data_IF_012363322922
#
_entry.id   IF_012363322922
#
_cell.length_a   1.000
_cell.length_b   1.000
_cell.length_c   1.000
_cell.angle_alpha   90.00
_cell.angle_beta   90.00
_cell.angle_gamma   90.00
#
_symmetry.space_group_name_H-M   'P 1'
#
loop_
_entity.id
_entity.type
_entity.pdbx_description
1 polymer ?
#
# COMPACT_ATOMS: atom_id res chain seq x y z
N UNK A 1 -0.34 16.49 -17.65
CA UNK A 1 0.50 15.14 -16.55
C UNK A 1 1.52 16.18 -15.61
N UNK A 2 1.45 16.08 -14.00
CA UNK A 2 2.18 16.65 -12.99
C UNK A 2 3.46 15.66 -13.26
N UNK A 3 4.75 16.94 -13.21
CA UNK A 3 6.30 16.37 -13.63
C UNK A 3 6.81 15.61 -12.00
N UNK A 4 5.78 15.27 -11.02
CA UNK A 4 5.93 15.55 -9.44
C UNK A 4 5.79 13.85 -9.04
N UNK A 5 6.46 12.84 -8.75
CA UNK A 5 6.44 11.70 -7.97
C UNK A 5 5.71 11.99 -6.66
N UNK A 6 4.48 11.20 -6.27
CA UNK A 6 4.24 10.74 -4.74
C UNK A 6 4.50 10.27 -3.88
N UNK A 7 5.47 10.85 -3.17
CA UNK A 7 6.36 10.62 -1.89
C UNK A 7 4.86 10.48 -0.46
N UNK A 8 3.65 10.95 -0.36
CA UNK A 8 2.71 11.43 0.37
C UNK A 8 2.26 9.92 1.04
N UNK A 9 2.67 8.77 0.63
CA UNK A 9 2.48 7.21 1.28
C UNK A 9 1.82 6.58 0.95
N UNK A 10 1.42 7.02 -0.78
CA UNK A 10 1.27 5.88 -2.17
C UNK A 10 2.18 4.68 -2.18
N UNK A 11 1.83 3.65 -2.41
CA UNK A 11 2.89 2.46 -2.19
C UNK A 11 3.11 2.62 -3.79
N UNK A 12 4.81 2.19 -3.88
CA UNK A 12 5.22 1.89 -4.77
C UNK A 12 5.48 0.76 -5.50
N UNK A 13 5.18 -0.02 -6.79
CA UNK A 13 5.25 -1.32 -7.20
C UNK A 13 6.66 -1.51 -8.83
N UNK A 14 7.68 -1.74 -8.42
CA UNK A 14 9.06 -2.36 -9.03
C UNK A 14 8.41 -3.34 -10.38
N UNK A 15 8.23 -2.74 -11.58
CA UNK A 15 8.76 -4.12 -12.21
C UNK A 15 10.27 -4.47 -12.61
N UNK A 16 11.05 -5.41 -12.46
CA UNK A 16 12.21 -5.75 -12.75
C UNK A 16 13.17 -4.65 -11.64
N UNK A 17 12.48 -5.04 -10.08
CA UNK A 17 12.82 -4.33 -9.16
C UNK A 17 14.32 -4.50 -8.69
N UNK A 18 15.81 -6.00 -9.02
CA UNK A 18 16.08 -6.08 -9.67
C UNK A 18 17.64 -5.38 -9.88
N UNK A 19 17.16 -4.95 -10.79
CA UNK A 19 17.81 -4.42 -12.15
C UNK A 19 18.51 -2.77 -11.14
N UNK A 20 20.15 -2.50 -11.89
CA UNK A 20 20.62 -1.19 -11.34
C UNK A 20 20.26 -0.05 -10.86
N UNK A 21 19.62 0.29 -11.75
CA UNK A 21 18.98 1.15 -11.66
C UNK A 21 17.58 1.78 -11.02
N UNK A 22 16.63 0.19 -10.78
CA UNK A 22 15.13 0.14 -10.33
C UNK A 22 15.55 0.23 -8.73
N UNK A 23 16.75 -1.00 -8.58
CA UNK A 23 17.36 -1.28 -7.21
C UNK A 23 17.64 -0.33 -6.25
N UNK A 24 18.12 0.70 -7.16
CA UNK A 24 18.44 2.40 -6.18
C UNK A 24 17.27 2.96 -5.19
N UNK A 25 16.30 3.56 -6.58
CA UNK A 25 15.37 3.87 -6.38
C UNK A 25 14.42 3.42 -5.04
N UNK A 26 14.46 1.94 -5.27
CA UNK A 26 13.44 1.03 -4.02
C UNK A 26 14.55 0.72 -2.93
N UNK A 27 15.53 0.69 -2.95
CA UNK A 27 16.49 0.74 -1.37
C UNK A 27 16.11 2.15 -1.05
N UNK A 28 15.83 3.76 -1.43
CA UNK A 28 16.03 4.52 -0.77
C UNK A 28 14.46 4.63 -0.35
N UNK A 29 12.93 4.60 -1.05
CA UNK A 29 11.57 4.18 -1.10
C UNK A 29 11.95 3.45 0.55
N UNK A 30 12.38 2.23 0.56
CA UNK A 30 12.21 1.21 1.35
C UNK A 30 13.14 1.59 2.83
N UNK A 31 14.13 1.96 2.72
CA UNK A 31 14.20 2.68 4.00
C UNK A 31 13.64 3.97 4.43
N UNK A 32 13.24 4.52 3.51
CA UNK A 32 12.17 6.03 4.06
C UNK A 32 10.74 5.34 5.06
N UNK A 33 10.82 3.63 4.66
CA UNK A 33 9.27 2.95 4.97
C UNK A 33 8.23 3.25 4.30
N UNK A 34 8.55 3.71 2.78
CA UNK A 34 7.40 3.77 2.14
C UNK A 34 6.92 2.56 1.77
N UNK A 35 5.43 1.96 1.52
CA UNK A 35 5.57 0.95 1.03
C UNK A 35 5.76 0.21 -0.62
N UNK A 36 7.18 -0.33 -0.38
CA UNK A 36 7.65 -0.64 -1.56
C UNK A 36 7.17 -2.38 -2.25
N UNK A 37 7.08 -2.22 -3.53
CA UNK A 37 6.77 -3.60 -3.35
C UNK A 37 7.42 -4.00 -4.70
N UNK A 38 7.68 -5.04 -5.81
CA UNK A 38 8.46 -5.35 -6.97
C UNK A 38 8.44 -6.33 -6.93
N UNK A 39 8.67 -6.96 -8.71
CA UNK A 39 8.73 -8.06 -9.19
C UNK A 39 10.12 -8.51 -9.96
N UNK A 40 10.28 -9.45 -9.56
CA UNK A 40 11.84 -10.12 -10.49
C UNK A 40 12.10 -11.56 -10.71
N UNK A 41 12.45 -12.00 -11.85
CA UNK A 41 12.29 -12.90 -12.75
C UNK A 41 13.66 -14.16 -11.62
N UNK A 42 14.61 -13.29 -11.20
CA UNK A 42 15.73 -13.89 -10.34
C UNK A 42 16.58 -13.59 -8.99
N UNK A 43 16.43 -14.17 -8.09
CA UNK A 43 16.83 -13.68 -7.06
C UNK A 43 18.32 -13.58 -7.02
N UNK A 44 18.84 -12.24 -6.35
CA UNK A 44 20.24 -11.79 -6.46
C UNK A 44 20.45 -11.58 -4.88
N UNK A 45 21.62 -11.03 -4.69
CA UNK A 45 21.79 -10.54 -3.35
C UNK A 45 21.05 -9.10 -3.18
N UNK A 46 21.02 -8.09 -4.81
CA UNK A 46 20.05 -7.24 -4.56
C UNK A 46 18.73 -6.72 -3.98
N UNK A 47 17.96 -8.21 -4.66
CA UNK A 47 16.11 -8.53 -3.90
C UNK A 47 16.49 -8.61 -2.99
N UNK A 48 16.96 -9.99 -2.11
CA UNK A 48 17.35 -10.39 -0.84
C UNK A 48 17.80 -9.15 0.37
N UNK A 49 18.43 -8.07 -0.50
CA UNK A 49 19.12 -7.18 0.20
C UNK A 49 17.61 -5.96 0.92
N UNK A 50 17.08 -5.79 -0.16
CA UNK A 50 15.52 -5.06 -0.47
C UNK A 50 14.69 -6.09 0.10
N UNK A 51 14.26 -7.13 -0.01
CA UNK A 51 13.51 -7.80 1.42
C UNK A 51 14.12 -7.37 2.83
N UNK A 52 15.18 -7.75 2.87
CA UNK A 52 15.90 -7.80 4.44
C UNK A 52 15.13 -6.23 4.76
N UNK A 53 15.45 -4.91 3.75
CA UNK A 53 14.78 -3.59 4.67
C UNK A 53 13.39 -3.19 4.41
N UNK A 54 12.68 -4.24 4.09
CA UNK A 54 11.20 -4.36 3.92
C UNK A 54 10.42 -4.05 2.52
N UNK A 55 11.12 -4.52 1.67
CA UNK A 55 10.52 -4.49 0.35
C UNK A 55 10.09 -5.85 -0.08
N UNK A 56 8.36 -6.03 -0.46
CA UNK A 56 7.89 -6.98 -0.44
C UNK A 56 7.94 -7.18 -2.27
N UNK A 57 8.97 -8.70 -2.24
CA UNK A 57 9.32 -8.87 -3.86
C UNK A 57 8.25 -10.51 -4.33
N UNK A 58 8.04 -9.86 -5.42
CA UNK A 58 7.00 -10.77 -6.23
C UNK A 58 8.35 -11.97 -7.65
N UNK A 59 8.33 -13.35 -7.05
CA UNK A 59 9.64 -13.92 -8.21
C UNK A 59 8.66 -13.87 -9.57
N UNK A 60 7.50 -13.21 -9.79
CA UNK A 60 7.23 -13.86 -11.54
C UNK A 60 6.25 -12.24 -11.61
N UNK A 61 7.10 -11.87 -13.21
CA UNK A 61 6.58 -10.74 -13.51
C UNK A 61 5.00 -11.12 -14.29
N UNK A 62 3.84 -11.18 -13.15
CA UNK A 62 2.79 -11.58 -13.56
C UNK A 62 1.07 -10.34 -13.03
N UNK A 63 -0.01 -10.06 -14.30
CA UNK A 63 -0.72 -8.96 -13.99
C UNK A 63 -0.93 -9.44 -12.37
N UNK A 64 -1.43 -10.73 -11.86
CA UNK A 64 -1.72 -11.03 -10.46
C UNK A 64 -1.01 -9.83 -9.81
N UNK A 65 0.12 -9.63 -9.35
CA UNK A 65 0.68 -8.92 -8.80
C UNK A 65 0.41 -6.99 -8.43
N UNK A 66 -0.41 -7.03 -9.64
CA UNK A 66 -1.71 -5.63 -9.18
C UNK A 66 -2.54 -6.32 -8.51
N UNK A 67 -3.13 -7.21 -8.56
CA UNK A 67 -4.62 -7.33 -7.97
C UNK A 67 -4.67 -7.11 -6.63
N UNK A 68 -3.64 -7.28 -5.48
CA UNK A 68 -3.52 -6.91 -4.11
C UNK A 68 -3.89 -5.84 -3.98
N UNK A 69 -3.79 -4.64 -4.95
CA UNK A 69 -3.89 -3.37 -4.59
C UNK A 69 -5.22 -3.22 -5.34
N UNK A 70 -6.56 -4.19 -5.69
CA UNK A 70 -7.40 -3.66 -6.26
C UNK A 70 -8.21 -4.72 -5.17
N UNK A 71 -8.37 -5.69 -4.65
CA UNK A 71 -9.44 -6.35 -3.50
C UNK A 71 -9.56 -5.58 -2.63
N UNK A 72 -8.60 -4.48 -1.88
CA UNK A 72 -8.94 -3.93 -0.94
C UNK A 72 -10.24 -2.80 -1.52
N UNK A 73 -10.37 -2.43 -2.30
CA UNK A 73 -11.49 -1.42 -2.78
C UNK A 73 -12.63 -1.78 -2.65
N UNK A 74 -13.34 -3.38 -2.63
CA UNK A 74 -14.52 -4.08 -3.24
C UNK A 74 -14.98 -4.68 -1.87
N UNK A 75 -14.68 -4.96 -0.88
CA UNK A 75 -14.90 -5.79 0.61
C UNK A 75 -15.75 -4.93 1.11
N UNK A 76 -15.52 -3.82 0.91
CA UNK A 76 -15.42 -2.12 1.92
C UNK A 76 -17.45 -1.68 1.23
N UNK A 77 -17.64 -1.74 0.32
CA UNK A 77 -18.75 -1.46 -0.04
C UNK A 77 -20.03 -2.24 -0.15
N UNK A 78 -19.96 -3.29 0.41
CA UNK A 78 -20.99 -4.72 0.51
C UNK A 78 -21.56 -4.20 2.31
N UNK A 79 -20.55 -3.74 3.21
CA UNK A 79 -21.18 -3.12 4.61
C UNK A 79 -22.02 -2.30 5.16
N UNK A 80 -22.25 -1.39 4.22
CA UNK A 80 -23.37 0.24 4.32
C UNK A 80 -24.59 0.38 3.89
N UNK A 81 -25.04 -1.00 3.20
CA UNK A 81 -26.36 -0.86 3.27
C UNK A 81 -27.02 -2.11 3.71
N UNK A 82 -27.28 -1.94 5.08
CA UNK A 82 -28.68 -3.24 6.21
C UNK A 82 -28.20 -2.21 7.46
N UNK A 83 -28.76 -1.41 7.55
CA UNK A 83 -29.11 -1.28 9.43
C UNK A 83 -30.61 0.15 8.97
N UNK A 84 -31.82 -1.07 8.74
CA UNK A 84 -33.17 -0.69 9.14
C UNK A 84 -33.33 -0.61 10.36
N UNK A 85 -34.03 0.66 10.90
CA UNK A 85 -34.42 0.53 12.80
C UNK A 85 -35.49 -0.19 13.19
N UNK A 86 -35.13 -0.74 14.30
CA UNK A 86 -35.37 -1.40 15.57
C UNK A 86 -35.38 -0.98 16.62
N UNK A 87 -36.15 -0.10 17.59
CA UNK A 87 -36.18 0.27 18.93
C UNK A 87 -35.90 -0.37 20.07
N UNK A 88 -35.14 -0.36 21.08
CA UNK A 88 -35.49 -0.61 22.45
C UNK A 88 -34.15 0.87 23.44
N UNK A 89 -35.16 1.04 24.09
CA UNK A 89 -34.74 2.28 25.47
C UNK A 89 -34.76 1.65 26.71
N UNK A 90 -34.71 2.59 27.61
CA UNK A 90 -32.86 2.85 28.86
C UNK A 90 -33.31 2.15 29.75
N UNK A 91 -32.01 2.19 30.87
CA UNK A 91 -32.23 2.32 32.16
C UNK A 91 -30.26 1.62 32.39
N UNK A 92 -30.04 1.96 32.98
CA UNK A 92 -29.46 2.77 34.54
C UNK A 92 -27.99 3.03 34.80
N UNK A 93 -27.54 4.25 35.62
CA UNK A 93 -26.50 3.99 36.34
C UNK A 93 -25.07 3.70 36.40
N UNK A 94 -24.02 4.81 37.00
CA UNK A 94 -23.86 5.84 38.16
C UNK A 94 -22.33 5.64 38.71
N UNK A 95 -22.20 6.88 38.36
CA UNK A 95 -20.74 7.70 39.07
C UNK A 95 -19.77 7.95 38.18
N UNK A 96 -19.34 8.89 38.10
CA UNK A 96 -17.96 9.94 38.23
C UNK A 96 -16.75 9.71 39.11
N UNK A 97 -15.57 9.86 38.82
CA UNK A 97 -14.81 10.69 39.58
C UNK A 97 -13.28 11.49 38.64
N UNK A 98 -13.64 12.61 38.42
CA UNK A 98 -12.00 13.26 38.16
C UNK A 98 -11.81 14.10 37.20
N UNK A 99 -12.29 15.38 37.16
CA UNK A 99 -11.69 16.35 36.01
C UNK A 99 -10.17 17.03 35.94
N UNK A 100 -9.45 16.64 34.96
CA UNK A 100 -8.01 17.10 34.92
C UNK A 100 -7.98 17.43 33.23
N UNK A 101 -8.77 19.03 32.77
CA UNK A 101 -8.14 19.37 31.84
C UNK A 101 -6.87 20.00 32.00
N UNK A 102 -5.94 19.38 30.61
CA UNK A 102 -4.64 20.14 30.21
C UNK A 102 -4.11 19.87 28.68
N UNK A 103 -4.92 20.33 27.84
CA UNK A 103 -3.70 20.40 26.52
C UNK A 103 -3.73 19.22 25.28
N UNK A 104 -4.83 18.99 24.62
CA UNK A 104 -4.47 19.10 23.34
C UNK A 104 -3.08 18.19 23.07
N UNK A 105 -2.90 16.73 22.89
CA UNK A 105 -2.35 16.03 21.72
C UNK A 105 -2.88 14.72 21.53
N UNK A 106 -3.98 14.73 20.72
CA UNK A 106 -4.65 13.11 20.59
C UNK A 106 -3.95 12.34 19.86
N UNK A 107 -3.03 11.44 20.28
CA UNK A 107 -1.79 10.58 20.13
C UNK A 107 -2.97 9.93 19.71
N UNK A 108 -3.62 9.52 18.66
CA UNK A 108 -4.33 8.29 17.75
C UNK A 108 -3.12 7.35 17.64
N UNK A 109 -3.45 6.37 18.70
CA UNK A 109 -3.03 5.06 18.32
C UNK A 109 -3.53 4.49 16.54
N UNK A 110 -3.07 4.46 15.66
CA UNK A 110 -3.85 4.56 14.14
C UNK A 110 -3.47 3.39 13.57
N UNK A 111 -4.10 1.96 13.80
CA UNK A 111 -4.08 1.15 13.14
C UNK A 111 -3.75 1.10 11.57
N UNK A 112 -3.56 0.08 12.05
CA UNK A 112 -2.78 -0.50 9.71
C UNK A 112 -3.90 -0.15 9.39
N UNK A 113 -4.15 0.94 8.61
CA UNK A 113 -5.24 1.13 7.64
C UNK A 113 -4.40 0.80 5.88
N UNK A 114 -5.18 -0.88 5.91
CA UNK A 114 -4.48 -0.76 4.16
C UNK A 114 -4.92 0.33 3.27
N UNK A 115 -3.76 0.31 2.51
CA UNK A 115 -3.44 1.43 1.91
C UNK A 115 -4.35 0.65 0.63
N UNK A 116 -5.95 1.56 0.78
CA UNK A 116 -6.69 1.44 -0.40
C UNK A 116 -6.11 2.42 -1.54
N UNK A 117 -5.16 2.06 -2.24
CA UNK A 117 -4.41 3.17 -3.29
C UNK A 117 -3.80 2.09 -4.05
N UNK A 118 -4.07 2.18 -5.62
CA UNK A 118 -3.43 1.54 -6.85
C UNK A 118 -1.58 2.41 -6.74
N UNK A 119 -0.76 1.49 -6.65
CA UNK A 119 0.51 1.34 -6.74
C UNK A 119 1.02 2.77 -7.80
N UNK A 120 2.10 3.54 -7.06
CA UNK A 120 2.67 3.82 -8.44
C UNK A 120 4.06 3.46 -8.70
N UNK A 121 3.52 2.71 -10.16
CA UNK A 121 4.12 1.58 -11.14
C UNK A 121 5.58 2.16 -11.18
N UNK A 122 6.92 1.74 -11.32
CA UNK A 122 8.08 2.48 -12.03
C UNK A 122 8.81 0.66 -12.60
N UNK A 123 8.99 1.38 -13.89
CA UNK A 123 9.66 0.17 -14.65
C UNK A 123 10.78 0.92 -15.63
N UNK A 124 11.84 0.30 -16.38
CA UNK A 124 12.91 0.58 -17.30
C UNK A 124 12.06 0.84 -18.68
N UNK A 125 12.75 2.01 -19.16
CA UNK A 125 12.38 1.76 -20.31
C UNK A 125 12.32 0.90 -21.65
N UNK A 126 13.58 0.56 -21.36
CA UNK A 126 13.87 -0.90 -21.70
C UNK A 126 12.76 -2.23 -21.33
N UNK A 127 11.71 -2.20 -20.72
CA UNK A 127 10.89 -3.26 -20.47
C UNK A 127 10.09 -3.61 -21.46
N UNK A 128 9.98 -5.17 -21.74
CA UNK A 128 9.45 -6.01 -22.03
C UNK A 128 8.10 -5.51 -22.98
N UNK A 129 7.51 -4.62 -23.62
CA UNK A 129 6.10 -4.68 -23.72
C UNK A 129 4.94 -5.68 -23.94
N UNK A 130 5.58 -6.77 -24.36
CA UNK A 130 4.56 -7.86 -23.90
C UNK A 130 4.79 -8.52 -22.37
N UNK A 131 5.17 -7.95 -21.46
CA UNK A 131 4.87 -8.27 -20.41
C UNK A 131 3.40 -7.95 -19.48
N UNK A 132 2.87 -8.94 -18.58
CA UNK A 132 1.90 -8.17 -18.70
C UNK A 132 1.17 -7.93 -17.37
N UNK A 133 2.28 -7.97 -16.26
CA UNK A 133 2.24 -6.68 -15.26
C UNK A 133 2.54 -5.16 -15.90
N UNK A 134 3.45 -5.19 -16.82
CA UNK A 134 3.31 -3.86 -17.38
C UNK A 134 1.87 -3.55 -18.00
N UNK A 135 1.61 -4.55 -19.19
CA UNK A 135 0.47 -4.06 -19.48
C UNK A 135 -0.76 -4.19 -18.67
N UNK A 136 -1.04 -4.76 -17.36
CA UNK A 136 -1.96 -4.67 -16.50
C UNK A 136 -1.50 -3.04 -15.62
N UNK A 137 -0.23 -2.79 -15.71
CA UNK A 137 0.00 -1.62 -15.13
C UNK A 137 -0.81 -0.03 -15.84
N UNK A 138 -0.50 -0.50 -17.21
CA UNK A 138 -0.55 1.14 -18.19
C UNK A 138 -2.24 0.93 -18.20
N UNK A 139 -2.64 -0.57 -18.42
CA UNK A 139 -4.52 -0.70 -17.97
C UNK A 139 -5.07 -0.06 -16.61
N UNK A 140 -4.39 -0.01 -15.88
CA UNK A 140 -4.79 0.90 -14.55
C UNK A 140 -4.54 2.03 -14.42
N UNK A 141 -3.99 2.66 -15.29
CA UNK A 141 -3.99 4.24 -15.96
C UNK A 141 -2.85 4.85 -14.43
#
# INVERSE_FOLDING_TARGET
MSKYVDLSGKPFHFIGIGGIGMSALAYILAKRKLPTYGSDLKSSHITKRLEAIGAHIFWRQEAKNLELFQQTTEEQNLSLSNNSNSNLSPTDLRVNTGAVMTKKHNVKVGNNQEIYQLPQVVCSTAINTTNSEYKAAVELG
#
